data_IF_824896914385
#
_entry.id   IF_824896914385
#
_cell.length_a   1.000
_cell.length_b   1.000
_cell.length_c   1.000
_cell.angle_alpha   90.00
_cell.angle_beta   90.00
_cell.angle_gamma   90.00
#
_symmetry.space_group_name_H-M   'P 1'
#
loop_
_entity.id
_entity.type
_entity.pdbx_description
1 polymer ?
#
# COMPACT_ATOMS: atom_id res chain seq x y z
N UNK A 1 15.56 -25.87 1.54
CA UNK A 1 14.74 -25.30 1.95
C UNK A 1 12.91 -25.43 1.04
N UNK A 2 12.16 -25.94 1.99
CA UNK A 2 11.06 -26.15 1.41
C UNK A 2 10.08 -24.70 0.60
N UNK A 3 9.23 -25.88 -0.47
CA UNK A 3 8.77 -24.12 -1.76
C UNK A 3 8.27 -23.19 -0.54
N UNK A 4 7.06 -23.57 0.57
CA UNK A 4 6.60 -22.87 1.29
C UNK A 4 7.24 -22.19 1.98
N UNK A 5 8.13 -22.15 2.61
CA UNK A 5 9.33 -21.14 3.26
C UNK A 5 9.67 -20.17 2.45
N UNK A 6 9.72 -20.55 1.02
CA UNK A 6 10.09 -19.30 -0.02
C UNK A 6 9.31 -18.70 0.05
N UNK A 7 8.42 -19.12 -0.52
CA UNK A 7 7.12 -18.24 -0.77
C UNK A 7 6.94 -17.31 0.57
N UNK A 8 6.87 -18.34 1.86
CA UNK A 8 7.20 -17.12 2.99
C UNK A 8 8.09 -15.56 3.35
N UNK A 9 8.83 -16.17 2.87
CA UNK A 9 10.20 -15.21 2.89
C UNK A 9 10.08 -13.88 1.91
N UNK A 10 9.77 -14.45 0.97
CA UNK A 10 9.43 -13.40 0.00
C UNK A 10 8.49 -12.61 0.06
N UNK A 11 7.42 -12.84 0.74
CA UNK A 11 6.09 -11.87 0.84
C UNK A 11 6.66 -11.06 2.30
N UNK A 12 7.48 -11.61 3.34
CA UNK A 12 8.15 -10.78 4.43
C UNK A 12 8.62 -10.00 3.66
N UNK A 13 10.11 -10.21 2.77
CA UNK A 13 11.03 -9.35 2.57
C UNK A 13 10.29 -8.28 1.88
N UNK A 14 9.38 -8.52 1.01
CA UNK A 14 8.14 -7.74 0.38
C UNK A 14 7.59 -6.51 1.22
N UNK A 15 7.09 -7.09 2.25
CA UNK A 15 6.49 -6.22 3.14
C UNK A 15 7.60 -5.48 3.75
N UNK A 16 8.42 -6.15 4.32
CA UNK A 16 9.67 -5.21 4.70
C UNK A 16 10.19 -3.87 3.84
N UNK A 17 10.74 -4.27 2.56
CA UNK A 17 11.23 -3.67 1.75
C UNK A 17 9.87 -2.52 1.21
N UNK A 18 8.32 -2.50 1.40
CA UNK A 18 7.72 -1.43 1.56
C UNK A 18 7.47 -0.57 2.89
N UNK A 19 8.11 -0.95 4.06
CA UNK A 19 8.30 -0.22 5.23
C UNK A 19 9.50 0.85 4.94
N UNK A 20 10.68 0.13 4.12
CA UNK A 20 11.93 0.76 3.60
C UNK A 20 11.38 1.79 2.62
N UNK A 21 10.57 1.66 1.77
CA UNK A 21 9.62 2.44 1.04
C UNK A 21 9.27 3.73 1.32
N UNK A 22 8.21 3.47 2.63
CA UNK A 22 7.58 4.62 3.23
C UNK A 22 8.93 5.40 4.14
N UNK A 23 9.37 5.07 4.46
CA UNK A 23 10.23 6.24 5.10
C UNK A 23 11.45 6.75 4.27
N UNK A 24 12.10 5.89 3.00
CA UNK A 24 12.64 6.65 1.84
C UNK A 24 12.03 8.00 1.20
N UNK A 25 10.36 7.62 0.81
CA UNK A 25 9.73 9.13 0.52
C UNK A 25 9.72 9.57 1.58
N UNK A 26 9.29 9.85 2.86
CA UNK A 26 9.58 10.47 3.71
C UNK A 26 10.97 11.57 4.00
N UNK A 27 11.97 10.63 3.83
CA UNK A 27 13.47 11.43 4.06
C UNK A 27 13.50 11.95 2.64
N UNK A 28 12.38 11.74 1.43
CA UNK A 28 12.89 12.66 0.18
C UNK A 28 12.33 14.00 0.53
N UNK A 29 11.11 13.89 0.78
CA UNK A 29 10.09 14.66 0.89
C UNK A 29 10.66 16.13 2.22
N UNK A 30 11.68 15.58 3.23
CA UNK A 30 12.16 16.73 4.05
C UNK A 30 13.52 17.04 3.27
N UNK A 31 13.75 16.51 1.98
CA UNK A 31 14.95 17.33 1.20
C UNK A 31 14.34 18.39 -0.16
N UNK A 32 13.22 18.51 -0.15
CA UNK A 32 12.48 19.50 -0.96
C UNK A 32 11.53 19.03 -2.21
N UNK A 33 11.48 17.47 -2.08
CA UNK A 33 10.62 16.56 -2.94
C UNK A 33 9.22 16.72 -2.29
N UNK A 34 8.38 17.16 -3.52
CA UNK A 34 6.68 17.17 -3.07
C UNK A 34 6.14 16.03 -3.40
N UNK A 35 5.46 15.82 -2.61
CA UNK A 35 4.39 13.98 -2.26
C UNK A 35 3.80 13.82 -4.03
N UNK A 36 3.50 14.61 -4.54
CA UNK A 36 3.31 14.64 -6.28
C UNK A 36 4.15 14.53 -7.34
N UNK A 37 5.11 15.10 -7.11
CA UNK A 37 7.03 14.76 -7.63
C UNK A 37 7.17 13.48 -7.49
N UNK A 38 7.25 12.90 -6.20
CA UNK A 38 7.70 12.06 -6.26
C UNK A 38 6.74 10.60 -6.23
N UNK A 39 5.37 10.57 -6.37
CA UNK A 39 4.48 10.20 -6.75
C UNK A 39 4.68 9.56 -8.16
N UNK A 40 4.86 10.97 -8.88
CA UNK A 40 4.94 10.77 -10.18
C UNK A 40 6.38 9.83 -10.91
N UNK A 41 7.45 9.90 -10.25
CA UNK A 41 8.90 9.48 -10.26
C UNK A 41 8.67 8.02 -10.22
N UNK A 42 7.79 7.65 -8.86
CA UNK A 42 7.73 6.05 -8.82
C UNK A 42 6.77 5.19 -9.71
N UNK A 43 5.35 6.35 -10.04
CA UNK A 43 4.45 5.54 -10.89
C UNK A 43 5.33 5.46 -12.34
N UNK A 44 6.17 6.10 -13.11
CA UNK A 44 6.60 6.25 -14.27
C UNK A 44 7.85 5.25 -14.32
N UNK A 45 8.84 5.47 -13.26
CA UNK A 45 9.86 4.31 -13.31
C UNK A 45 9.41 2.64 -13.33
N UNK A 46 8.70 3.16 -11.98
CA UNK A 46 8.05 1.32 -11.67
C UNK A 46 6.75 0.52 -12.93
N UNK A 47 6.13 1.67 -13.02
CA UNK A 47 5.10 1.43 -14.22
C UNK A 47 5.89 0.53 -15.81
N UNK A 48 6.91 1.91 -15.87
CA UNK A 48 7.73 1.07 -17.19
C UNK A 48 8.41 -0.64 -16.87
N UNK A 49 9.26 -0.32 -15.58
CA UNK A 49 9.98 -1.64 -15.26
C UNK A 49 8.71 -2.64 -15.29
N UNK A 50 7.36 -2.54 -14.77
CA UNK A 50 6.55 -3.21 -15.11
C UNK A 50 6.28 -4.18 -16.17
N UNK A 51 5.90 -3.02 -16.97
CA UNK A 51 5.48 -3.17 -17.95
C UNK A 51 6.24 -4.02 -19.15
N UNK A 52 7.84 -3.45 -18.70
CA UNK A 52 9.13 -4.41 -19.57
C UNK A 52 9.26 -5.77 -19.10
N UNK A 53 8.46 -6.01 -17.88
CA UNK A 53 9.09 -7.50 -17.11
C UNK A 53 7.37 -8.31 -17.75
N UNK A 54 6.19 -7.83 -17.95
CA UNK A 54 5.04 -8.40 -18.34
C UNK A 54 5.36 -8.41 -19.93
N UNK A 55 6.01 -7.62 -20.65
CA UNK A 55 6.25 -8.26 -21.99
C UNK A 55 7.06 -9.05 -22.33
N UNK A 56 8.89 -9.20 -21.83
CA UNK A 56 9.10 -10.38 -21.49
C UNK A 56 8.61 -11.83 -21.05
N UNK A 57 7.33 -11.37 -20.06
CA UNK A 57 6.90 -12.87 -19.64
C UNK A 57 5.90 -13.18 -19.93
N UNK A 58 5.03 -12.42 -20.59
CA UNK A 58 3.66 -13.08 -21.33
C UNK A 58 3.63 -11.86 -22.47
N UNK A 59 4.11 -12.30 -23.66
CA UNK A 59 4.10 -11.01 -24.94
C UNK A 59 2.91 -11.52 -25.64
N UNK A 60 1.59 -12.22 -25.16
CA UNK A 60 0.73 -12.22 -26.07
C UNK A 60 -0.48 -11.61 -25.42
N UNK A 61 -0.43 -12.10 -24.19
CA UNK A 61 -1.67 -11.04 -23.20
C UNK A 61 -0.80 -9.47 -23.57
N UNK A 62 0.43 -9.14 -23.37
CA UNK A 62 0.94 -7.39 -23.62
C UNK A 62 0.18 -6.96 -25.09
N UNK A 63 0.41 -7.79 -25.95
CA UNK A 63 -0.23 -7.47 -27.50
C UNK A 63 -1.63 -7.41 -27.19
N UNK A 64 -2.56 -8.41 -26.98
CA UNK A 64 -4.02 -8.60 -26.51
C UNK A 64 -4.68 -7.58 -26.05
N UNK A 65 -4.11 -6.97 -24.77
CA UNK A 65 -4.83 -6.02 -24.14
C UNK A 65 -4.95 -4.77 -24.41
N UNK A 66 -4.30 -4.09 -25.85
CA UNK A 66 -4.26 -3.10 -26.63
C UNK A 66 -5.75 -3.34 -27.37
N UNK A 67 -6.22 -4.33 -27.24
CA UNK A 67 -7.28 -4.30 -28.44
C UNK A 67 -8.88 -4.80 -27.53
N UNK A 68 -8.07 -4.75 -26.23
CA UNK A 68 -9.79 -4.60 -25.30
C UNK A 68 -10.08 -3.40 -24.81
N UNK A 69 -11.09 -2.72 -25.46
CA UNK A 69 -11.16 -1.39 -25.10
C UNK A 69 -11.79 -1.30 -23.55
N UNK A 70 -12.75 -2.23 -23.32
CA UNK A 70 -13.46 -2.45 -21.92
C UNK A 70 -12.08 -2.45 -20.86
N UNK A 71 -11.32 -3.47 -21.18
CA UNK A 71 -9.77 -3.93 -20.28
C UNK A 71 -9.57 -2.18 -20.23
N UNK A 72 -9.01 -1.48 -21.16
CA UNK A 72 -8.36 -0.26 -21.05
C UNK A 72 -9.10 0.87 -20.44
N UNK A 73 -10.72 0.94 -20.89
CA UNK A 73 -11.38 1.89 -19.90
C UNK A 73 -11.16 1.18 -18.65
N UNK A 74 -11.63 0.17 -17.67
CA UNK A 74 -11.68 -0.05 -16.56
C UNK A 74 -9.73 -0.01 -16.04
N UNK A 75 -8.81 0.04 -16.77
CA UNK A 75 -7.36 0.43 -16.29
C UNK A 75 -6.98 1.72 -16.50
N UNK A 76 -7.84 2.78 -16.99
CA UNK A 76 -7.95 3.81 -16.93
C UNK A 76 -8.52 4.09 -15.78
N UNK A 77 -9.71 3.84 -15.11
CA UNK A 77 -10.00 3.95 -14.03
C UNK A 77 -9.49 3.92 -13.05
N UNK A 78 -9.08 2.54 -12.71
CA UNK A 78 -8.17 2.03 -11.91
C UNK A 78 -6.91 3.07 -11.77
N UNK A 79 -6.29 3.48 -12.75
CA UNK A 79 -4.80 3.86 -13.17
C UNK A 79 -5.46 5.26 -12.10
N UNK A 80 -6.72 6.21 -11.88
CA UNK A 80 -6.84 7.37 -11.29
C UNK A 80 -7.17 7.53 -10.42
N UNK A 81 -8.02 6.40 -9.58
CA UNK A 81 -8.79 5.72 -8.67
C UNK A 81 -7.95 4.87 -7.59
N UNK A 82 -7.58 4.43 -8.09
CA UNK A 82 -6.39 3.31 -7.79
C UNK A 82 -5.61 3.59 -7.54
N UNK A 83 -4.72 3.31 -8.09
CA UNK A 83 -3.06 3.93 -8.35
C UNK A 83 -2.69 5.36 -8.11
N UNK A 84 -2.72 6.11 -8.67
CA UNK A 84 -2.63 7.76 -8.55
C UNK A 84 -3.28 8.23 -7.06
N UNK A 85 -4.53 8.03 -7.00
CA UNK A 85 -4.94 8.48 -5.77
C UNK A 85 -4.50 8.13 -4.37
N UNK A 86 -4.27 6.81 -4.34
CA UNK A 86 -3.70 5.87 -3.40
C UNK A 86 -2.19 6.36 -3.45
N UNK A 87 -1.49 5.97 -4.15
CA UNK A 87 -0.01 6.70 -3.76
C UNK A 87 0.03 8.44 -3.15
N UNK A 88 -0.48 9.11 -4.41
CA UNK A 88 -0.82 10.35 -3.66
C UNK A 88 -0.92 10.53 -2.04
N UNK A 89 -2.53 10.24 -2.19
CA UNK A 89 -2.58 10.45 -0.61
C UNK A 89 -2.05 9.45 0.63
N UNK A 90 -0.81 8.42 0.23
CA UNK A 90 -0.10 7.55 1.24
C UNK A 90 1.05 9.12 1.48
N UNK A 91 1.46 9.46 0.53
CA UNK A 91 2.91 9.93 0.36
C UNK A 91 2.68 11.68 1.20
N UNK A 92 1.20 11.90 0.88
CA UNK A 92 0.80 13.21 1.73
C UNK A 92 0.21 12.64 2.34
N UNK A 93 -0.05 11.73 3.40
CA UNK A 93 -0.41 11.30 4.77
C UNK A 93 1.41 11.05 5.23
N UNK A 94 2.41 11.09 4.69
CA UNK A 94 3.73 10.89 5.28
C UNK A 94 3.96 12.50 5.65
N UNK A 95 3.75 12.95 4.67
CA UNK A 95 4.46 14.22 4.76
C UNK A 95 3.55 15.20 5.93
N UNK A 96 2.22 14.77 6.09
CA UNK A 96 2.00 15.23 7.33
C UNK A 96 2.11 15.08 8.55
N UNK A 97 2.25 13.55 8.57
CA UNK A 97 2.40 12.54 9.85
C UNK A 97 4.29 12.19 9.96
N UNK A 98 3.99 11.01 9.58
CA UNK A 98 5.20 10.03 9.40
C UNK A 98 4.91 8.72 9.05
N UNK A 99 6.08 7.94 7.96
CA UNK A 99 6.08 7.05 7.67
C UNK A 99 5.64 6.10 8.15
N UNK A 100 5.76 5.71 9.71
CA UNK A 100 4.91 4.82 10.38
C UNK A 100 3.60 5.19 10.73
N UNK A 101 3.25 6.00 10.93
CA UNK A 101 2.15 6.59 11.41
C UNK A 101 0.54 6.32 10.23
N UNK A 102 1.39 7.12 8.98
CA UNK A 102 0.54 6.94 7.47
C UNK A 102 0.45 5.51 7.24
N UNK A 103 0.98 4.55 7.37
CA UNK A 103 1.27 3.38 6.85
C UNK A 103 -0.12 2.31 8.22
N UNK A 104 0.33 2.88 9.13
CA UNK A 104 -0.75 2.61 10.07
C UNK A 104 -2.09 2.45 9.92
N UNK A 105 -2.35 3.84 9.59
CA UNK A 105 -3.54 4.53 9.22
C UNK A 105 -3.98 3.92 8.00
N UNK A 106 -3.40 3.59 7.05
CA UNK A 106 -3.73 2.87 5.90
C UNK A 106 -4.01 1.50 6.13
N UNK A 107 -3.57 1.16 6.70
CA UNK A 107 -3.98 -0.59 7.34
C UNK A 107 -5.34 -0.50 7.96
N UNK A 108 -5.76 0.58 7.71
CA UNK A 108 -7.51 0.68 8.46
C UNK A 108 -8.11 0.13 7.10
N UNK A 109 -7.55 0.32 5.76
CA UNK A 109 -8.54 -0.36 4.59
C UNK A 109 -9.35 -1.76 4.73
N UNK A 110 -8.52 -2.93 5.94
CA UNK A 110 -9.26 -3.78 5.62
C UNK A 110 -11.04 -3.94 6.31
N UNK A 111 -10.81 -2.79 7.38
CA UNK A 111 -11.99 -2.69 8.45
C UNK A 111 -13.04 -1.67 7.56
N UNK A 112 -12.49 -0.77 6.55
CA UNK A 112 -13.66 0.08 5.44
C UNK A 112 -13.82 -0.92 4.33
N UNK A 113 -13.25 -1.83 3.84
CA UNK A 113 -14.09 -3.02 3.22
C UNK A 113 -15.01 -3.93 4.00
N UNK A 114 -14.58 -4.34 4.93
CA UNK A 114 -15.26 -5.09 5.52
C UNK A 114 -17.11 -4.48 6.28
N UNK A 115 -16.41 -2.68 6.23
CA UNK A 115 -17.62 -2.34 6.76
C UNK A 115 -19.26 -1.99 5.22
N UNK A 116 -17.94 -1.58 3.92
CA UNK A 116 -18.53 -1.19 2.86
C UNK A 116 -18.95 -2.67 2.53
N UNK A 117 -19.05 -3.76 2.68
CA UNK A 117 -19.59 -5.26 2.21
C UNK A 117 -21.07 -5.94 3.21
N UNK A 118 -20.77 -5.26 4.39
CA UNK A 118 -21.97 -5.36 5.47
C UNK A 118 -22.64 -4.25 4.94
N UNK A 119 -22.41 -3.36 4.25
CA UNK A 119 -23.54 -2.77 4.15
C UNK A 119 -24.11 -3.06 2.99
N UNK A 120 -23.54 -3.28 1.69
CA UNK A 120 -23.72 -3.46 0.35
C UNK A 120 -24.85 -5.10 0.72
N UNK A 121 -24.06 -5.82 0.67
CA UNK A 121 -24.63 -7.03 1.02
C UNK A 121 -25.67 -7.21 2.10
N UNK A 122 -26.26 -6.19 3.18
CA UNK A 122 -26.99 -6.43 3.99
C UNK A 122 -26.76 -7.49 5.12
N UNK A 123 -25.97 -7.57 5.26
CA UNK A 123 -25.58 -8.80 6.57
C UNK A 123 -24.88 -8.24 7.49
N UNK A 124 -25.33 -8.61 8.95
CA UNK A 124 -24.69 -7.54 10.24
C UNK A 124 -23.32 -8.58 10.35
N UNK A 125 -22.48 -7.59 10.73
CA UNK A 125 -20.91 -7.77 11.20
C UNK A 125 -21.49 -8.69 12.19
N UNK A 126 -20.40 -10.21 12.43
CA UNK A 126 -20.31 -11.03 13.01
C UNK A 126 -19.49 -10.45 14.45
N UNK A 127 -19.49 -10.71 15.07
CA UNK A 127 -19.06 -10.83 16.56
C UNK A 127 -17.41 -10.37 16.59
N UNK A 128 -16.71 -11.06 16.06
CA UNK A 128 -15.26 -11.38 15.83
C UNK A 128 -15.26 -9.71 14.88
N UNK A 129 -15.96 -9.89 13.54
CA UNK A 129 -15.48 -8.43 13.08
C UNK A 129 -16.02 -6.87 14.24
N UNK A 130 -17.32 -6.85 14.66
CA UNK A 130 -17.32 -5.78 15.58
C UNK A 130 -16.22 -5.63 16.18
N UNK A 131 -15.59 -6.47 17.16
CA UNK A 131 -14.51 -6.68 18.07
C UNK A 131 -13.02 -6.04 17.54
N UNK A 132 -13.10 -6.17 15.98
CA UNK A 132 -11.96 -6.02 15.05
C UNK A 132 -12.03 -4.43 14.80
N UNK A 133 -13.00 -4.10 14.54
CA UNK A 133 -13.60 -2.49 14.28
C UNK A 133 -13.16 -2.04 15.27
N UNK A 134 -13.75 -2.34 16.53
CA UNK A 134 -13.78 -1.57 18.09
C UNK A 134 -11.94 -1.44 18.09
N UNK A 135 -11.07 -2.52 17.86
CA UNK A 135 -9.85 -2.11 17.99
C UNK A 135 -9.04 -1.38 17.04
N UNK A 136 -9.29 -1.72 15.82
CA UNK A 136 -8.96 -0.04 15.05
C UNK A 136 -9.41 0.92 14.87
N UNK A 137 -10.86 1.07 15.45
CA UNK A 137 -11.14 2.87 15.89
C UNK A 137 -10.55 3.12 17.31
N UNK A 138 -10.25 2.49 18.46
CA UNK A 138 -9.67 2.83 19.16
C UNK A 138 -8.29 2.81 19.29
N UNK A 139 -7.34 2.05 18.33
CA UNK A 139 -5.89 2.12 18.28
C UNK A 139 -5.50 2.92 17.29
N UNK A 140 -6.55 3.68 16.47
CA UNK A 140 -6.72 4.92 15.57
C UNK A 140 -6.63 6.49 16.53
N UNK A 141 -7.26 5.82 17.70
CA UNK A 141 -7.62 7.03 18.33
C UNK A 141 -6.62 7.15 19.59
N UNK A 142 -6.35 6.13 20.26
CA UNK A 142 -4.67 6.26 20.77
C UNK A 142 -3.49 7.12 19.86
N UNK A 143 -2.93 6.25 18.75
CA UNK A 143 -1.93 7.45 17.35
C UNK A 143 -2.59 8.70 17.60
N UNK A 144 -3.73 8.92 17.22
CA UNK A 144 -3.96 10.52 16.75
C UNK A 144 -4.43 11.43 17.88
N UNK A 145 -4.37 10.66 19.12
CA UNK A 145 -4.57 11.64 20.63
C UNK A 145 -3.39 11.43 21.36
N UNK A 146 -2.35 10.33 21.22
CA UNK A 146 -1.62 9.74 22.33
C UNK A 146 -2.50 9.44 23.92
N UNK A 147 -3.37 9.05 23.31
CA UNK A 147 -4.56 9.22 24.71
C UNK A 147 -4.90 10.30 25.42
N UNK A 148 -5.14 11.31 25.03
CA UNK A 148 -5.25 13.03 25.50
C UNK A 148 -6.63 13.02 24.60
N UNK A 149 -7.70 12.90 25.00
CA UNK A 149 -9.09 13.65 24.66
C UNK A 149 -8.94 15.05 23.81
N UNK A 150 -8.11 16.20 24.64
CA UNK A 150 -8.25 17.61 24.56
C UNK A 150 -7.65 17.78 23.02
N UNK A 151 -6.80 16.87 22.76
CA UNK A 151 -5.66 17.10 22.06
C UNK A 151 -5.39 16.08 20.74
N UNK A 152 -5.04 16.53 19.45
CA UNK A 152 -4.47 15.66 18.34
C UNK A 152 -2.93 16.06 18.30
N UNK A 153 -2.67 14.36 18.21
CA UNK A 153 -0.85 14.56 18.41
C UNK A 153 -0.47 14.64 16.89
N UNK A 154 -1.48 14.68 15.76
CA UNK A 154 -0.97 15.28 14.56
C UNK A 154 -2.10 16.22 14.08
N UNK A 155 -1.92 17.05 13.33
CA UNK A 155 -2.42 17.46 12.67
C UNK A 155 -4.38 17.05 11.80
N UNK A 156 -5.26 17.56 12.28
CA UNK A 156 -6.55 16.68 11.20
C UNK A 156 -6.62 16.98 9.86
N UNK A 157 -5.46 17.41 9.37
CA UNK A 157 -5.37 17.69 7.88
C UNK A 157 -4.71 15.93 7.72
N UNK A 158 -3.44 15.64 8.72
CA UNK A 158 -2.51 14.47 8.61
C UNK A 158 -3.79 12.99 8.83
N UNK A 159 -4.54 13.61 10.26
CA UNK A 159 -5.67 12.24 10.21
C UNK A 159 -6.29 12.30 9.15
N UNK A 160 -7.48 13.40 8.87
CA UNK A 160 -7.65 13.32 7.18
C UNK A 160 -7.22 12.42 6.31
N UNK A 161 -6.14 12.80 5.65
CA UNK A 161 -5.46 12.42 4.58
C UNK A 161 -4.92 11.23 4.70
N UNK A 162 -4.64 10.29 6.03
CA UNK A 162 -4.04 9.03 6.49
C UNK A 162 -5.30 8.30 6.11
N UNK A 163 -6.37 8.66 6.51
CA UNK A 163 -8.04 7.75 6.52
C UNK A 163 -8.00 7.79 5.03
N UNK A 164 -8.18 9.08 4.30
CA UNK A 164 -8.47 8.72 2.92
C UNK A 164 -7.54 7.65 2.11
N UNK A 165 -6.33 7.75 2.93
CA UNK A 165 -5.11 7.17 2.03
C UNK A 165 -6.02 5.75 2.51
N UNK A 166 -6.63 5.34 3.87
CA UNK A 166 -6.61 3.64 3.79
C UNK A 166 -8.31 3.65 2.75
N UNK A 167 -8.70 4.44 2.45
CA UNK A 167 -9.99 4.21 1.54
C UNK A 167 -9.69 4.21 0.26
N UNK A 168 -8.10 5.00 -0.22
CA UNK A 168 -7.85 4.66 -1.82
C UNK A 168 -7.01 3.70 -2.16
N UNK A 169 -6.45 2.85 -0.70
CA UNK A 169 -6.44 1.48 -0.90
C UNK A 169 -6.81 1.00 -1.12
N UNK A 170 -8.14 0.99 -0.58
CA UNK A 170 -9.05 -0.16 -0.74
C UNK A 170 -9.62 0.01 -2.01
N UNK A 171 -9.67 0.98 -3.00
CA UNK A 171 -10.05 1.33 -4.32
C UNK A 171 -9.12 0.73 -5.18
N UNK A 172 -7.93 0.84 -4.23
CA UNK A 172 -6.55 0.04 -5.29
C UNK A 172 -6.87 -1.64 -4.99
N UNK A 173 -7.02 -2.07 -4.05
CA UNK A 173 -7.22 -3.31 -4.18
C UNK A 173 -8.50 -3.83 -4.93
N UNK A 174 -9.66 -3.31 -4.77
CA UNK A 174 -10.85 -4.16 -5.49
C UNK A 174 -11.02 -3.54 -6.68
N UNK A 175 -10.55 -2.38 -7.61
CA UNK A 175 -10.94 -2.39 -8.82
C UNK A 175 -9.87 -3.07 -9.54
N UNK A 176 -8.81 -3.78 -9.52
CA UNK A 176 -8.30 -4.22 -10.84
C UNK A 176 -8.37 -5.80 -10.63
N UNK A 177 -9.20 -6.12 -9.17
CA UNK A 177 -9.72 -7.88 -9.47
C UNK A 177 -9.73 -8.83 -10.51
N UNK A 178 -10.59 -7.96 -11.63
CA UNK A 178 -11.09 -8.78 -12.62
C UNK A 178 -10.00 -8.86 -13.37
N UNK A 179 -9.54 -7.37 -14.35
CA UNK A 179 -8.16 -7.21 -14.74
C UNK A 179 -7.19 -7.89 -14.43
N UNK A 180 -6.76 -8.05 -13.09
CA UNK A 180 -5.89 -8.89 -12.75
C UNK A 180 -5.58 -10.94 -13.43
N UNK A 181 -7.02 -10.97 -12.68
CA UNK A 181 -7.40 -12.74 -13.46
C UNK A 181 -7.13 -12.63 -14.70
N UNK A 182 -7.78 -11.86 -15.45
CA UNK A 182 -8.00 -11.65 -16.99
C UNK A 182 -6.60 -11.47 -17.67
N UNK A 183 -5.85 -10.43 -17.17
CA UNK A 183 -4.61 -10.07 -18.04
C UNK A 183 -3.34 -10.46 -16.91
N UNK A 184 -3.15 -10.50 -15.96
CA UNK A 184 -2.44 -10.55 -14.94
C UNK A 184 -1.95 -9.47 -14.40
N UNK A 185 -1.51 -9.63 -13.03
CA UNK A 185 -0.85 -8.41 -12.01
C UNK A 185 0.17 -7.71 -12.81
N UNK A 186 1.35 -8.10 -13.06
CA UNK A 186 2.34 -6.86 -13.91
C UNK A 186 2.13 -6.23 -14.92
N UNK A 187 1.39 -6.60 -15.39
CA UNK A 187 0.40 -5.94 -16.87
C UNK A 187 -0.30 -4.91 -16.46
N UNK A 188 -1.32 -5.21 -15.48
CA UNK A 188 -2.44 -4.42 -15.21
C UNK A 188 -1.69 -3.35 -14.56
N UNK A 189 -1.18 -3.53 -13.29
CA UNK A 189 -0.33 -2.32 -12.81
C UNK A 189 0.51 -1.16 -13.41
N UNK A 190 1.08 -2.59 -14.13
CA UNK A 190 2.16 -1.49 -15.06
C UNK A 190 1.68 -0.66 -15.77
N UNK A 191 0.55 -1.02 -17.03
CA UNK A 191 -0.13 -0.03 -17.46
C UNK A 191 -0.86 0.98 -16.81
N UNK A 192 -1.40 1.05 -15.70
CA UNK A 192 -2.06 1.71 -14.79
C UNK A 192 -1.13 2.74 -14.28
N UNK A 193 -0.13 2.16 -13.93
CA UNK A 193 1.19 3.38 -13.14
C UNK A 193 1.38 4.14 -14.05
N UNK A 194 1.98 3.46 -15.65
CA UNK A 194 2.18 4.49 -16.45
C UNK A 194 1.61 5.71 -17.13
N UNK A 195 -0.03 4.90 -17.12
CA UNK A 195 -1.37 6.01 -17.36
C UNK A 195 -1.35 6.83 -16.43
N UNK A 196 -1.66 6.88 -15.02
CA UNK A 196 -0.98 7.32 -13.78
C UNK A 196 -0.10 8.79 -13.53
N UNK A 197 0.94 7.74 -14.43
CA UNK A 197 2.38 9.17 -14.28
C UNK A 197 1.76 10.17 -15.30
N UNK A 198 1.57 9.60 -16.35
CA UNK A 198 1.42 10.61 -18.08
C UNK A 198 0.31 11.72 -17.66
N UNK A 199 -0.77 11.16 -16.81
CA UNK A 199 -1.77 12.50 -16.33
C UNK A 199 -1.13 13.02 -15.64
N UNK A 200 -0.43 12.75 -14.72
CA UNK A 200 0.12 13.35 -13.39
C UNK A 200 1.46 14.60 -13.91
N UNK A 201 1.97 14.20 -14.61
CA UNK A 201 3.30 14.73 -15.17
C UNK A 201 2.94 16.31 -15.28
N UNK A 202 1.92 16.91 -15.65
CA UNK A 202 2.18 18.61 -15.71
C UNK A 202 1.92 19.09 -14.86
N UNK A 203 1.38 18.34 -13.82
CA UNK A 203 1.08 19.04 -12.16
C UNK A 203 2.11 18.84 -11.26
N UNK A 204 3.08 17.64 -11.81
CA UNK A 204 3.74 17.04 -10.98
C UNK A 204 5.21 17.83 -10.04
N UNK A 205 5.30 18.97 -11.06
CA UNK A 205 6.76 20.08 -11.39
C UNK A 205 7.83 19.33 -11.28
N UNK A 206 7.95 18.11 -11.62
CA UNK A 206 8.85 17.23 -11.81
C UNK A 206 9.99 18.32 -13.24
N UNK A 207 9.63 18.79 -13.69
CA UNK A 207 10.49 19.88 -14.74
C UNK A 207 11.14 21.01 -14.39
N UNK A 208 10.64 21.07 -13.17
CA UNK A 208 11.21 22.33 -12.23
C UNK A 208 11.64 22.22 -11.41
N UNK A 209 11.65 20.78 -10.64
CA UNK A 209 12.87 20.41 -9.98
C UNK A 209 13.92 20.69 -10.05
N UNK A 210 14.88 21.02 -9.16
CA UNK A 210 16.60 21.54 -9.11
C UNK A 210 17.45 20.19 -9.02
N UNK A 211 17.78 19.41 -9.67
CA UNK A 211 17.91 17.47 -9.35
C UNK A 211 19.28 18.05 -8.58
N UNK A 212 19.13 17.69 -6.93
CA UNK A 212 20.55 17.42 -6.53
C UNK A 212 21.45 16.16 -6.26
N UNK A 213 22.05 15.66 -7.20
CA UNK A 213 22.72 14.73 -6.96
C UNK A 213 23.52 14.26 -5.92
N UNK A 214 23.17 13.78 -4.79
CA UNK A 214 23.76 13.73 -3.72
C UNK A 214 23.71 12.02 -3.62
N UNK A 215 24.61 11.51 -2.64
CA UNK A 215 24.73 9.73 -2.50
C UNK A 215 23.37 9.46 -1.69
N UNK A 216 22.64 10.32 -0.97
CA UNK A 216 21.64 10.18 0.29
C UNK A 216 20.42 10.32 -0.55
N UNK A 217 20.24 11.20 -1.05
CA UNK A 217 19.11 11.55 -2.44
C UNK A 217 19.03 10.52 -3.02
N UNK A 218 20.01 9.78 -4.13
CA UNK A 218 19.73 8.83 -4.77
C UNK A 218 19.71 7.33 -3.96
N UNK A 219 20.43 6.72 -3.11
CA UNK A 219 19.35 6.02 -2.21
C UNK A 219 18.42 5.60 -1.58
N UNK A 220 17.62 6.99 -1.37
CA UNK A 220 16.46 6.97 -0.77
C UNK A 220 15.63 7.34 -2.06
N UNK A 221 15.98 7.40 -3.43
CA UNK A 221 15.12 7.45 -4.27
C UNK A 221 15.53 5.38 -4.89
N UNK A 222 16.29 4.90 -4.69
CA UNK A 222 16.31 3.51 -5.09
C UNK A 222 15.58 3.11 -3.85
N UNK A 223 15.20 3.50 -2.82
CA UNK A 223 14.51 2.70 -1.61
C UNK A 223 12.98 2.52 -2.07
N UNK A 224 12.76 3.83 -2.79
CA UNK A 224 11.50 4.02 -2.89
C UNK A 224 11.17 3.22 -4.20
N UNK A 225 12.24 3.58 -5.35
CA UNK A 225 11.77 3.37 -6.56
C UNK A 225 12.03 1.61 -7.01
N UNK A 226 13.27 0.97 -6.56
CA UNK A 226 13.87 0.12 -7.17
C UNK A 226 13.16 -0.65 -5.85
N UNK A 227 13.97 -0.83 -4.88
CA UNK A 227 13.09 -1.46 -3.47
C UNK A 227 11.97 -1.79 -2.96
N UNK A 228 10.90 -0.54 -2.63
CA UNK A 228 9.72 -0.29 -2.71
C UNK A 228 9.09 -0.64 -3.45
N UNK A 229 9.35 -0.78 -4.60
CA UNK A 229 8.13 -1.28 -6.00
C UNK A 229 8.52 -2.19 -6.72
N UNK A 230 9.33 -2.12 -7.22
CA UNK A 230 10.05 -3.34 -8.34
C UNK A 230 10.39 -4.66 -7.75
N UNK A 231 11.24 -4.21 -6.90
CA UNK A 231 11.44 -5.17 -5.88
C UNK A 231 10.30 -6.04 -4.93
N UNK A 232 9.78 -5.04 -4.44
CA UNK A 232 8.67 -5.78 -3.48
C UNK A 232 7.98 -6.34 -4.00
N UNK A 233 6.70 -5.55 -5.35
CA UNK A 233 5.63 -6.54 -5.83
C UNK A 233 6.56 -7.47 -6.86
N UNK A 234 7.47 -7.55 -6.46
CA UNK A 234 7.98 -8.59 -8.03
C UNK A 234 8.23 -9.67 -6.84
N UNK A 235 8.39 -9.94 -5.64
CA UNK A 235 8.89 -10.71 -4.47
C UNK A 235 7.64 -11.04 -4.44
N UNK A 236 6.64 -10.54 -3.58
CA UNK A 236 5.17 -10.27 -3.20
C UNK A 236 4.49 -11.10 -4.15
N UNK A 237 3.86 -10.94 -5.28
CA UNK A 237 3.26 -11.83 -6.18
C UNK A 237 3.91 -12.56 -6.37
N UNK A 238 5.12 -12.96 -6.16
CA UNK A 238 5.98 -14.71 -6.51
C UNK A 238 5.62 -15.35 -5.35
N UNK A 239 5.37 -14.57 -4.22
CA UNK A 239 5.31 -15.39 -2.47
C UNK A 239 4.00 -15.79 -2.75
N UNK A 240 3.20 -14.57 -3.53
CA UNK A 240 1.27 -15.10 -2.91
C UNK A 240 1.15 -16.58 -4.28
N UNK A 241 2.18 -16.33 -5.09
CA UNK A 241 1.51 -17.26 -5.91
C UNK A 241 1.97 -19.04 -5.56
N UNK A 242 2.65 -19.03 -4.27
CA UNK A 242 3.44 -19.97 -3.60
C UNK A 242 2.73 -20.51 -2.55
N UNK A 243 2.39 -19.06 -1.89
CA UNK A 243 1.44 -19.48 -0.35
C UNK A 243 0.06 -18.97 -0.24
N UNK A 244 -0.50 -18.47 -1.52
CA UNK A 244 -1.88 -17.88 -1.73
C UNK A 244 -1.72 -16.71 -1.14
N UNK A 245 -2.59 -15.85 -1.67
CA UNK A 245 -3.31 -14.55 -1.69
C UNK A 245 -3.67 -14.24 0.01
N UNK A 246 -5.12 -14.90 1.05
CA UNK A 246 -4.68 -14.10 1.78
C UNK A 246 -3.66 -14.80 2.72
N UNK A 247 -2.69 -15.81 2.75
CA UNK A 247 -1.80 -15.93 3.84
C UNK A 247 -0.61 -14.53 3.44
N UNK A 248 -0.72 -14.40 2.18
CA UNK A 248 0.63 -13.27 1.67
C UNK A 248 0.29 -11.77 2.08
N UNK A 249 -1.07 -12.07 2.32
CA UNK A 249 -1.46 -10.33 3.33
C UNK A 249 -1.14 -10.35 4.50
N UNK A 250 -1.79 -11.53 4.65
CA UNK A 250 -1.09 -11.63 6.66
C UNK A 250 0.36 -11.60 6.41
N UNK A 251 0.80 -11.85 6.06
CA UNK A 251 2.55 -11.82 6.21
C UNK A 251 2.99 -10.88 5.85
N UNK A 252 2.67 -9.66 4.48
CA UNK A 252 2.74 -8.00 4.69
C UNK A 252 2.15 -7.35 5.61
N UNK A 253 1.58 -8.29 6.06
CA UNK A 253 1.28 -6.63 8.02
C UNK A 253 2.65 -6.89 8.45
N UNK A 254 3.56 -7.30 8.47
CA UNK A 254 4.96 -7.00 8.70
C UNK A 254 5.45 -5.27 8.07
N UNK A 255 4.57 -4.60 7.23
CA UNK A 255 4.95 -3.30 6.52
C UNK A 255 4.68 -2.08 7.84
N UNK A 256 3.86 -2.18 7.87
CA UNK A 256 3.90 -1.53 9.12
C UNK A 256 4.98 -1.08 10.70
N UNK A 257 5.15 -2.39 10.52
CA UNK A 257 6.41 -2.62 12.03
C UNK A 257 7.69 -2.09 11.02
N UNK A 258 8.08 -2.48 10.10
CA UNK A 258 8.88 -2.38 9.70
C UNK A 258 8.59 -0.76 9.34
N UNK A 259 8.06 0.07 8.43
CA UNK A 259 7.63 1.47 8.71
C UNK A 259 7.97 2.50 9.69
N UNK A 260 7.56 1.87 10.75
CA UNK A 260 8.03 2.40 12.44
C UNK A 260 9.27 2.17 12.46
N UNK A 261 9.96 0.66 12.61
CA UNK A 261 11.44 0.75 12.81
C UNK A 261 12.36 1.47 11.72
N UNK A 262 12.16 1.85 10.43
CA UNK A 262 12.72 2.73 9.59
C UNK A 262 12.73 3.80 10.26
N UNK A 263 11.29 4.41 10.11
CA UNK A 263 11.20 6.01 10.54
C UNK A 263 12.23 5.84 11.86
N UNK A 264 11.98 5.45 13.14
CA UNK A 264 12.89 5.72 14.33
C UNK A 264 14.47 5.25 13.93
N UNK A 265 14.69 5.09 13.10
CA UNK A 265 16.48 4.00 12.51
C UNK A 265 17.18 5.04 12.18
N UNK A 266 16.36 5.67 10.67
CA UNK A 266 16.90 6.54 9.48
C UNK A 266 15.98 7.55 9.86
N UNK A 267 14.95 8.07 10.42
CA UNK A 267 14.56 9.96 10.62
C UNK A 267 14.42 10.19 11.84
N UNK A 268 15.07 9.69 12.95
CA UNK A 268 15.17 9.42 14.51
C UNK A 268 13.49 9.54 14.57
N UNK A 269 12.09 9.20 14.54
CA UNK A 269 11.26 9.59 14.96
C UNK A 269 10.68 9.54 16.14
N UNK A 270 9.96 9.69 17.13
CA UNK A 270 9.61 9.18 18.76
C UNK A 270 8.50 8.73 18.36
N UNK A 271 8.38 7.70 18.80
CA UNK A 271 6.81 6.92 19.19
C UNK A 271 6.74 6.90 20.73
N UNK A 272 5.83 7.35 21.12
CA UNK A 272 5.00 7.24 22.77
C UNK A 272 4.53 5.79 22.81
N UNK A 273 4.51 5.02 24.21
CA UNK A 273 4.13 3.59 24.14
C UNK A 273 2.72 3.55 24.04
N UNK A 274 1.63 4.72 23.91
CA UNK A 274 0.43 4.67 23.53
C UNK A 274 0.20 4.54 22.05
N UNK A 275 1.24 5.21 21.27
CA UNK A 275 1.67 4.43 19.48
C UNK A 275 1.73 3.69 19.37
N UNK A 276 2.55 2.86 20.14
CA UNK A 276 2.65 1.37 19.92
C UNK A 276 1.09 0.51 19.83
N UNK A 277 1.15 0.88 21.57
CA UNK A 277 -0.59 0.32 21.50
C UNK A 277 -1.76 0.30 20.21
N UNK A 278 -1.93 1.81 19.93
CA UNK A 278 -2.73 1.68 18.98
C UNK A 278 -2.29 0.81 17.73
N UNK A 279 -1.22 0.82 17.45
CA UNK A 279 -0.75 0.26 16.25
C UNK A 279 -0.74 -1.14 16.51
N UNK A 280 -0.57 -2.08 17.23
CA UNK A 280 -0.61 -2.94 17.83
C UNK A 280 -2.19 -3.53 17.70
N UNK A 281 -3.26 -2.69 18.26
CA UNK A 281 -4.26 -2.97 18.48
C UNK A 281 -5.24 -2.91 17.12
N UNK A 282 -4.64 -2.02 15.47
CA UNK A 282 -4.68 -2.18 14.84
C UNK A 282 -4.12 -3.82 13.53
N UNK A 283 -3.11 -3.85 14.07
CA UNK A 283 -2.48 -5.10 13.82
C UNK A 283 -3.77 -6.02 13.51
N UNK A 284 -3.86 -6.51 15.08
CA UNK A 284 -4.78 -7.23 15.60
C UNK A 284 -6.05 -6.94 15.31
N UNK A 285 -6.49 -5.96 14.56
CA UNK A 285 -7.72 -5.61 13.98
C UNK A 285 -7.87 -6.47 12.40
N UNK A 286 -6.69 -6.05 11.98
CA UNK A 286 -6.38 -6.93 10.45
C UNK A 286 -5.85 -8.31 10.79
N UNK A 287 -5.33 -8.59 11.51
CA UNK A 287 -5.14 -10.21 11.64
C UNK A 287 -6.07 -11.08 12.26
N UNK A 288 -7.36 -10.35 12.98
CA UNK A 288 -8.36 -11.11 13.63
C UNK A 288 -9.39 -10.99 11.87
N UNK A 289 -9.34 -9.88 11.23
CA UNK A 289 -10.68 -10.30 9.99
C UNK A 289 -9.90 -11.41 8.97
N UNK A 290 -8.74 -11.34 8.46
CA UNK A 290 -7.75 -11.69 7.62
C UNK A 290 -8.00 -13.22 7.98
N UNK A 291 -7.85 -13.66 9.11
CA UNK A 291 -7.42 -15.40 9.99
C UNK A 291 -8.84 -15.64 9.88
N UNK A 292 -10.23 -14.37 10.08
CA UNK A 292 -11.70 -15.57 9.76
C UNK A 292 -11.91 -15.47 8.09
N UNK A 293 -11.24 -14.98 7.24
CA UNK A 293 -11.61 -15.12 6.06
C UNK A 293 -10.80 -16.97 5.51
N UNK A 294 -9.62 -16.78 6.41
CA UNK A 294 -8.77 -17.99 5.90
C UNK A 294 -9.68 -19.03 6.55
N UNK A 295 -10.50 -18.75 7.63
CA UNK A 295 -11.02 -20.04 8.29
C UNK A 295 -12.41 -20.79 7.44
N UNK A 296 -12.44 -19.73 6.79
CA UNK A 296 -14.24 -19.75 6.01
C UNK A 296 -13.51 -20.02 4.17
N UNK A 297 -12.92 -19.74 3.94
CA UNK A 297 -12.13 -20.41 2.71
C UNK A 297 -11.72 -21.62 3.25
N UNK A 298 -11.10 -22.41 3.99
CA UNK A 298 -10.96 -23.46 4.03
C UNK A 298 -12.16 -24.43 4.68
N UNK A 299 -13.11 -23.89 5.08
CA UNK A 299 -14.38 -24.67 5.54
C UNK A 299 -15.09 -24.90 3.82
N UNK A 300 -14.92 -23.96 3.09
CA UNK A 300 -15.41 -24.66 1.80
C UNK A 300 -14.86 -25.23 0.47
N UNK A 301 -13.51 -25.55 1.37
CA UNK A 301 -12.69 -26.08 -0.08
C UNK A 301 -12.38 -25.70 -0.96
N UNK A 302 -11.87 -24.04 -1.03
CA UNK A 302 -11.27 -23.90 -1.74
C UNK A 302 -9.83 -23.07 -2.01
N UNK A 303 -9.38 -23.87 -0.65
CA UNK A 303 -8.00 -23.93 -0.74
C UNK A 303 -7.19 -25.19 -1.40
#
# INVERSE_FOLDING_TARGET
MSKMLKGTIYTLVAGIAWGLSGTSGQYLMVHGFSALSLTNIRLLLAGLSLMGVAYFSNPLSFRLIWKDRQSLTLILIFALFGLFLNQYAYLEAIHETNAGTATVLQYLCPVGILAYTCIKDKVAPTVSEIFSMILAVGGTFLIATHGQLNQLSMTPKGLLIGLFSAFTYSLYILLPIDLIKKWGSMLVIGIGMTISSVFLLPFSGLMQHQWVFRLDILLALIGIIVIGTIFAYTLFLKGTTIVGPVKSSLLASIEPISAVFFAFLIMRERFYILDFLGMVMILMAVMLISLKDLWIQNKKGIL
#
